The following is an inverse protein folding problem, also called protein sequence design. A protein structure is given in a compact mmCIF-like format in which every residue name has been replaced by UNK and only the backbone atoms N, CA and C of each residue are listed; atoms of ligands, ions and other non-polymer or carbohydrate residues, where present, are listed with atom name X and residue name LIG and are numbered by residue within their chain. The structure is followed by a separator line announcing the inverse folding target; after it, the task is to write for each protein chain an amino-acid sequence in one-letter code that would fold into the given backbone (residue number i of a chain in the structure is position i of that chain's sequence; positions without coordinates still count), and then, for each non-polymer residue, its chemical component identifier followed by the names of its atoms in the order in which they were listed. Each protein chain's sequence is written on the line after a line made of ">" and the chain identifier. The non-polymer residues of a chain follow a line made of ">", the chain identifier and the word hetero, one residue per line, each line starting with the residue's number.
data_IF_822909978174
#
_entry.id   IF_822909978174
#
_cell.length_a   1.000
_cell.length_b   1.000
_cell.length_c   1.000
_cell.angle_alpha   90.00
_cell.angle_beta   90.00
_cell.angle_gamma   90.00
#
_symmetry.space_group_name_H-M   'P 1'
#
loop_
_entity.id
_entity.type
_entity.pdbx_description
1 polymer ?
#
# COMPACT_ATOMS: atom_id res chain seq x y z
N UNK A 1 6.21 -10.94 -11.06
CA UNK A 1 7.38 -10.22 -10.12
C UNK A 1 6.92 -10.01 -9.11
N UNK A 2 8.25 -10.39 -7.81
CA UNK A 2 7.82 -9.56 -6.02
C UNK A 2 7.75 -8.63 -6.05
N UNK A 3 7.65 -7.48 -6.24
CA UNK A 3 7.86 -6.10 -5.83
C UNK A 3 8.10 -5.88 -4.48
N UNK A 4 6.91 -6.20 -3.65
CA UNK A 4 6.99 -6.03 -2.10
C UNK A 4 8.32 -6.57 -1.50
N UNK A 5 8.92 -7.85 -1.58
CA UNK A 5 10.10 -8.34 -1.47
C UNK A 5 11.65 -7.82 -2.31
N UNK A 6 11.59 -6.86 -3.09
CA UNK A 6 12.85 -5.94 -3.15
C UNK A 6 13.33 -5.01 -2.00
N UNK A 7 14.79 -5.31 -1.97
CA UNK A 7 15.45 -4.65 -0.64
C UNK A 7 15.85 -3.46 -1.00
N UNK A 8 14.71 -2.12 -0.24
CA UNK A 8 14.31 -0.86 -0.34
C UNK A 8 14.69 -0.30 0.77
N UNK A 9 15.23 -0.78 1.90
CA UNK A 9 15.60 -0.10 3.13
C UNK A 9 16.51 -1.12 4.17
N UNK A 10 16.94 0.21 4.75
CA UNK A 10 17.69 -0.77 5.81
C UNK A 10 17.45 -0.80 7.40
N UNK A 11 16.55 -1.50 7.61
CA UNK A 11 16.01 -1.91 8.47
C UNK A 11 16.44 -3.64 9.22
N UNK A 12 15.94 -4.17 10.49
CA UNK A 12 16.33 -4.84 10.75
C UNK A 12 14.49 -5.95 11.24
N UNK A 13 13.60 -5.62 10.25
CA UNK A 13 12.54 -5.85 10.25
C UNK A 13 12.32 -7.53 9.40
N UNK A 14 12.30 -8.24 9.85
CA UNK A 14 12.12 -9.69 9.12
C UNK A 14 10.93 -10.01 8.57
N UNK A 15 11.10 -9.83 6.97
CA UNK A 15 9.85 -10.19 6.06
C UNK A 15 9.45 -11.66 5.97
N UNK A 16 8.38 -11.68 5.98
CA UNK A 16 7.54 -13.12 5.73
C UNK A 16 8.48 -14.49 4.76
N UNK A 17 9.30 -13.76 3.87
CA UNK A 17 9.80 -14.15 2.88
C UNK A 17 11.19 -14.42 3.52
N UNK A 18 11.83 -14.00 4.67
CA UNK A 18 13.08 -14.48 5.41
C UNK A 18 13.60 -13.66 5.57
N UNK A 19 13.82 -12.08 4.42
CA UNK A 19 14.95 -11.35 4.24
C UNK A 19 14.25 -10.03 5.01
N UNK A 20 15.73 -9.26 5.36
CA UNK A 20 15.40 -7.94 6.24
C UNK A 20 15.10 -6.86 4.73
N UNK A 21 14.81 -5.73 5.47
CA UNK A 21 14.78 -4.36 4.66
C UNK A 21 14.04 -4.41 3.09
N UNK A 22 12.84 -5.59 2.99
CA UNK A 22 11.98 -5.54 2.11
C UNK A 22 11.19 -4.07 1.63
N UNK A 23 10.80 -4.04 0.81
CA UNK A 23 9.48 -2.97 0.96
C UNK A 23 8.17 -3.74 1.87
N UNK A 24 7.97 -4.51 1.35
CA UNK A 24 6.69 -5.23 2.57
C UNK A 24 6.48 -5.41 3.96
N UNK A 25 8.06 -4.86 4.66
CA UNK A 25 7.65 -4.69 5.77
C UNK A 25 7.54 -3.33 6.17
N UNK A 26 7.52 -1.94 4.87
CA UNK A 26 7.58 -0.61 5.12
C UNK A 26 5.98 -0.30 4.68
N UNK A 27 5.43 -0.93 3.43
CA UNK A 27 4.76 -0.45 2.74
C UNK A 27 3.66 -1.22 2.43
N UNK A 28 3.09 -2.35 3.31
CA UNK A 28 1.97 -2.59 3.17
C UNK A 28 0.80 -2.41 4.23
N UNK A 29 -0.50 -3.70 4.15
CA UNK A 29 -1.11 -3.77 5.16
C UNK A 29 -0.86 -4.28 6.22
N UNK A 30 0.30 -5.08 6.35
CA UNK A 30 1.19 -5.49 8.15
C UNK A 30 1.62 -4.56 8.17
N UNK A 31 2.23 -3.82 7.81
CA UNK A 31 3.02 -2.72 8.07
C UNK A 31 2.42 -1.83 8.50
N UNK A 32 1.13 -0.77 7.82
CA UNK A 32 -0.17 -0.13 8.50
C UNK A 32 -0.11 -0.45 9.59
N UNK A 33 -0.55 -1.96 10.22
CA UNK A 33 -1.23 -2.41 11.12
C UNK A 33 -0.18 -2.48 12.23
N UNK A 34 1.48 -2.60 12.49
CA UNK A 34 2.58 -2.83 12.78
C UNK A 34 2.44 -1.44 13.50
N UNK A 35 2.68 -0.30 12.38
CA UNK A 35 2.97 1.06 12.84
C UNK A 35 2.15 1.67 14.01
N UNK A 36 0.60 1.37 13.44
CA UNK A 36 -0.27 1.80 13.87
C UNK A 36 -0.13 0.91 15.55
N UNK A 37 -0.03 -0.10 16.15
CA UNK A 37 0.37 -0.45 17.17
C UNK A 37 1.33 0.18 17.82
N UNK A 38 2.63 0.74 17.39
CA UNK A 38 3.43 1.03 18.21
C UNK A 38 3.46 2.30 18.42
N UNK A 39 2.60 3.13 17.61
CA UNK A 39 2.38 4.47 17.74
C UNK A 39 1.58 4.65 18.74
N UNK A 40 0.32 3.54 18.77
CA UNK A 40 -0.70 3.63 20.18
C UNK A 40 0.02 3.23 21.43
N UNK A 41 0.90 2.76 21.14
CA UNK A 41 1.84 1.80 22.69
C UNK A 41 2.38 3.01 23.31
N UNK A 42 3.31 3.82 22.13
CA UNK A 42 3.97 4.89 22.49
C UNK A 42 2.88 6.28 22.90
N UNK A 43 1.50 6.24 22.62
CA UNK A 43 0.78 7.39 23.95
C UNK A 43 -0.17 8.23 22.63
N UNK A 44 -0.28 7.48 21.13
CA UNK A 44 -0.76 8.14 20.43
C UNK A 44 -2.00 8.03 20.22
N UNK A 45 -2.81 8.44 19.90
CA UNK A 45 -4.37 8.76 20.20
C UNK A 45 -4.88 8.19 19.12
N UNK A 46 -5.69 7.43 18.87
CA UNK A 46 -6.74 7.24 17.84
C UNK A 46 -8.03 6.46 18.25
N UNK A 47 -9.03 6.19 17.61
CA UNK A 47 -10.45 5.89 17.93
C UNK A 47 -10.06 4.04 17.63
N UNK A 48 -9.13 3.77 17.80
CA UNK A 48 -8.81 2.35 17.86
C UNK A 48 -7.82 1.99 19.07
N UNK A 49 -7.97 3.25 19.94
CA UNK A 49 -6.95 2.72 21.53
C UNK A 49 -7.71 2.04 22.58
N UNK A 50 -9.05 2.15 22.21
CA UNK A 50 -9.66 1.27 23.33
C UNK A 50 -9.73 0.05 22.52
N UNK A 51 -9.53 -0.34 21.39
CA UNK A 51 -9.58 -1.84 21.01
C UNK A 51 -8.42 -2.33 21.23
N UNK A 52 -7.13 -2.09 21.25
CA UNK A 52 -6.12 -2.41 21.56
C UNK A 52 -5.59 -2.86 23.12
N UNK A 53 -6.46 -2.15 23.70
CA UNK A 53 -6.57 -2.48 25.37
C UNK A 53 -7.42 -3.69 25.50
N UNK A 54 -8.22 -4.19 24.50
CA UNK A 54 -9.01 -5.80 25.05
C UNK A 54 -8.63 -6.16 24.12
N UNK A 55 -7.52 -7.41 24.63
CA UNK A 55 -6.91 -8.25 23.88
C UNK A 55 -7.17 -8.93 23.31
N UNK A 56 -8.50 -9.40 23.69
CA UNK A 56 -9.48 -10.84 23.06
C UNK A 56 -10.06 -10.50 21.25
N UNK A 57 -9.44 -9.69 20.54
CA UNK A 57 -9.40 -9.66 19.39
C UNK A 57 -8.37 -8.81 18.74
N UNK A 58 -7.60 -9.03 17.91
CA UNK A 58 -6.25 -7.87 17.04
C UNK A 58 -7.54 -7.13 16.11
N UNK A 59 -6.80 -5.83 16.07
CA UNK A 59 -7.51 -5.15 15.03
C UNK A 59 -7.46 -6.06 13.95
N UNK A 60 -8.59 -5.30 12.90
CA UNK A 60 -8.17 -6.06 11.79
C UNK A 60 -7.73 -4.89 10.39
N UNK A 61 -7.25 -5.02 9.31
CA UNK A 61 -6.76 -3.96 8.42
C UNK A 61 -8.47 -3.28 8.08
N UNK A 62 -9.74 -3.85 7.76
CA UNK A 62 -10.53 -3.15 7.36
C UNK A 62 -11.06 -2.11 8.24
N UNK A 63 -10.80 -2.63 9.72
CA UNK A 63 -10.93 -2.00 10.64
C UNK A 63 -10.06 0.04 10.82
N UNK A 64 -8.75 -0.93 10.68
CA UNK A 64 -7.83 0.29 10.37
C UNK A 64 -8.34 1.45 8.96
N UNK A 65 -9.03 0.83 8.17
CA UNK A 65 -9.10 1.38 6.71
C UNK A 65 -10.77 2.47 7.11
N UNK A 66 -11.75 1.66 7.64
CA UNK A 66 -12.68 2.47 8.32
C UNK A 66 -12.51 3.46 9.65
N UNK A 67 -11.01 3.54 9.84
CA UNK A 67 -10.83 4.32 10.70
C UNK A 67 -10.23 5.73 9.94
N UNK A 68 -9.33 5.10 8.87
CA UNK A 68 -9.09 6.56 7.94
C UNK A 68 -9.87 7.15 7.03
N UNK A 69 -11.36 6.20 7.25
CA UNK A 69 -12.41 6.68 6.02
C UNK A 69 -12.97 7.60 7.29
N UNK A 70 -13.29 7.79 8.58
CA UNK A 70 -13.65 8.32 9.67
C UNK A 70 -12.90 9.05 9.97
N UNK A 71 -11.68 9.74 9.15
CA UNK A 71 -10.91 11.20 9.58
C UNK A 71 -10.23 11.16 10.69
N UNK A 72 -10.04 9.63 11.43
CA UNK A 72 -8.87 9.34 12.42
C UNK A 72 -7.23 9.71 11.33
N UNK A 73 -6.65 10.94 12.79
CA UNK A 73 -6.01 11.58 12.00
C UNK A 73 -4.27 10.14 12.25
N UNK A 74 -4.44 9.55 13.20
CA UNK A 74 -3.00 8.69 13.18
C UNK A 74 -2.91 7.98 12.25
N UNK A 75 -4.61 7.28 11.83
CA UNK A 75 -4.45 6.27 10.69
C UNK A 75 -4.07 7.29 9.34
N UNK A 76 -4.90 8.40 9.15
CA UNK A 76 -4.39 8.76 8.09
C UNK A 76 -2.77 9.18 8.00
N UNK A 77 -1.83 9.87 8.64
CA UNK A 77 -1.00 9.97 8.80
C UNK A 77 0.22 8.63 8.79
N UNK A 78 -0.22 7.22 9.14
CA UNK A 78 0.33 6.28 8.63
C UNK A 78 0.02 5.99 7.24
N UNK A 79 -1.05 6.06 7.05
CA UNK A 79 -1.41 5.62 5.27
C UNK A 79 -0.84 6.38 4.57
N UNK A 80 -0.62 7.80 4.75
CA UNK A 80 0.26 9.06 4.20
C UNK A 80 1.65 8.20 4.43
N UNK A 81 2.39 8.40 5.02
CA UNK A 81 3.56 7.65 5.29
C UNK A 81 4.17 6.60 3.84
N UNK A 82 3.10 5.84 3.99
CA UNK A 82 3.50 4.21 3.57
C UNK A 82 3.33 4.57 1.84
N UNK A 83 2.38 5.70 1.83
CA UNK A 83 2.03 5.83 0.23
C UNK A 83 3.34 6.80 -0.04
N UNK A 84 4.07 7.64 0.63
CA UNK A 84 4.80 8.44 0.23
C UNK A 84 6.56 7.10 0.12
N UNK A 85 6.36 6.20 0.97
CA UNK A 85 7.43 4.85 1.07
C UNK A 85 7.26 4.09 -0.54
N UNK A 86 6.02 3.95 -0.58
CA UNK A 86 5.48 3.28 -1.66
C UNK A 86 5.71 4.24 -3.31
N UNK A 87 5.63 5.29 -3.33
CA UNK A 87 5.55 6.25 -3.92
C UNK A 87 7.07 6.26 -4.65
N UNK A 88 7.74 6.49 -3.86
CA UNK A 88 9.07 6.42 -3.90
C UNK A 88 9.74 5.46 -4.87
N UNK A 89 9.45 4.19 -4.22
CA UNK A 89 9.70 2.79 -5.16
C UNK A 89 8.88 2.67 -6.67
N UNK A 90 7.91 3.04 -6.31
CA UNK A 90 7.23 3.44 -8.07
C UNK A 90 7.78 4.24 -8.77
N UNK A 91 8.14 5.29 -8.12
CA UNK A 91 8.77 6.28 -9.03
C UNK A 91 10.26 5.80 -9.83
N UNK A 92 10.67 4.49 -9.15
CA UNK A 92 11.89 3.64 -9.53
C UNK A 92 11.40 3.31 -10.75
N UNK A 93 10.51 2.54 -11.03
CA UNK A 93 9.75 1.55 -11.61
C UNK A 93 9.57 2.60 -12.71
N UNK A 94 9.04 3.78 -12.46
CA UNK A 94 8.91 4.18 -13.78
C UNK A 94 9.53 5.02 -14.93
N UNK A 95 10.71 5.21 -13.97
CA UNK A 95 12.15 5.36 -14.59
C UNK A 95 12.95 4.59 -15.24
N UNK A 96 12.49 3.27 -14.98
CA UNK A 96 12.78 1.81 -15.45
C UNK A 96 12.32 1.54 -16.69
N UNK A 97 11.10 1.17 -16.75
CA UNK A 97 9.85 0.89 -17.71
C UNK A 97 8.81 1.84 -18.34
N UNK A 98 8.97 2.87 -17.97
CA UNK A 98 8.37 4.14 -18.66
C UNK A 98 6.50 3.79 -18.82
N UNK A 99 6.02 2.80 -17.99
CA UNK A 99 4.55 2.40 -17.88
C UNK A 99 3.83 3.64 -18.37
N UNK A 100 2.87 3.34 -18.83
CA UNK A 100 1.42 4.44 -19.39
C UNK A 100 0.79 4.67 -18.53
N UNK A 101 0.40 3.40 -17.58
CA UNK A 101 -0.56 3.51 -16.13
C UNK A 101 0.38 2.43 -15.51
N UNK A 102 0.07 3.28 -14.15
CA UNK A 102 0.35 1.98 -12.61
C UNK A 102 -1.18 2.44 -12.00
N UNK A 103 -1.62 1.00 -12.05
CA UNK A 103 -2.85 1.02 -10.74
C UNK A 103 -2.52 0.37 -9.57
N UNK A 104 -3.10 1.03 -8.41
CA UNK A 104 -3.24 0.69 -6.91
C UNK A 104 -4.17 -0.25 -7.18
N UNK A 105 -3.59 -1.25 -6.06
CA UNK A 105 -4.83 -2.49 -6.12
C UNK A 105 -4.85 -2.46 -4.63
N UNK A 106 -5.53 -3.49 -4.01
CA UNK A 106 -5.22 -4.10 -2.68
C UNK A 106 -6.26 -3.63 -1.86
N UNK A 107 -5.99 -3.52 -0.55
CA UNK A 107 -7.16 -3.37 0.73
C UNK A 107 -6.52 -1.78 1.17
N UNK A 108 -5.34 -1.24 0.84
CA UNK A 108 -5.34 -0.37 0.89
C UNK A 108 -5.72 0.40 0.06
N UNK A 109 -5.82 0.59 -1.34
CA UNK A 109 -6.42 1.08 -2.10
C UNK A 109 -8.19 1.77 -2.17
N UNK A 110 -8.55 1.43 -0.67
CA UNK A 110 -9.84 1.87 -0.26
C UNK A 110 -9.93 3.21 0.67
N UNK A 111 -8.60 3.39 0.87
CA UNK A 111 -7.92 4.70 1.51
C UNK A 111 -8.65 6.15 0.66
N UNK A 112 -8.71 5.72 -0.70
CA UNK A 112 -9.01 6.95 -1.54
C UNK A 112 -7.88 8.16 -1.93
N UNK A 113 -8.18 8.70 -1.92
CA UNK A 113 -6.67 9.97 -1.75
C UNK A 113 -6.30 10.18 -0.63
N UNK A 114 -6.09 9.36 0.40
CA UNK A 114 -5.26 9.26 1.67
C UNK A 114 -3.96 8.24 0.89
N UNK A 115 -4.06 7.59 0.21
CA UNK A 115 -3.21 6.49 -0.26
C UNK A 115 -2.24 7.20 -1.50
N UNK A 116 -3.19 7.42 -2.26
CA UNK A 116 -2.84 7.95 -4.10
C UNK A 116 -2.25 9.07 -3.94
N UNK A 117 -3.01 10.31 -3.02
CA UNK A 117 -2.29 11.52 -3.34
C UNK A 117 -0.60 11.49 -3.18
N UNK A 118 -0.20 10.96 -2.06
CA UNK A 118 0.98 10.61 -1.16
C UNK A 118 2.30 9.99 -2.48
N UNK A 119 1.63 8.77 -2.99
CA UNK A 119 2.15 7.81 -4.06
C UNK A 119 2.61 8.89 -4.86
N UNK A 120 1.27 10.03 -5.71
CA UNK A 120 1.62 11.07 -6.73
C UNK A 120 2.66 11.88 -6.89
N UNK A 121 2.68 12.19 -5.13
CA UNK A 121 3.31 13.34 -4.63
C UNK A 121 4.98 12.79 -4.47
N UNK A 122 5.42 11.67 -4.59
CA UNK A 122 6.54 10.66 -4.31
C UNK A 122 6.90 10.60 -5.45
N UNK A 123 6.26 9.96 -6.29
CA UNK A 123 6.50 10.12 -7.89
C UNK A 123 7.15 11.10 -8.57
N UNK A 124 6.14 12.29 -8.46
CA UNK A 124 6.86 13.54 -8.96
C UNK A 124 8.11 14.10 -8.38
N UNK A 125 8.47 13.67 -7.45
CA UNK A 125 9.34 14.02 -6.77
C UNK A 125 10.99 13.03 -6.83
N UNK A 126 10.83 11.98 -7.06
CA UNK A 126 11.62 10.91 -7.61
C UNK A 126 11.57 10.05 -9.20
N UNK A 127 10.81 10.46 -9.88
CA UNK A 127 11.22 10.09 -11.12
C UNK A 127 11.31 11.39 -12.20
N UNK A 128 11.87 11.01 -13.17
CA UNK A 128 12.13 11.99 -14.26
C UNK A 128 11.19 12.91 -14.75
N UNK A 129 11.21 13.74 -15.05
CA UNK A 129 9.92 14.75 -15.52
C UNK A 129 9.21 14.18 -17.13
N UNK A 130 10.19 13.79 -18.12
CA UNK A 130 10.21 13.19 -19.43
C UNK A 130 9.42 12.03 -19.40
N UNK A 131 9.99 11.26 -18.08
CA UNK A 131 9.11 9.93 -18.28
C UNK A 131 7.76 9.92 -17.55
N UNK A 132 7.57 10.83 -16.04
CA UNK A 132 6.15 10.89 -15.38
C UNK A 132 4.99 11.89 -16.03
N UNK A 133 5.76 12.69 -17.04
CA UNK A 133 4.52 12.96 -17.79
C UNK A 133 3.35 12.20 -18.87
N UNK A 134 4.00 10.87 -18.65
CA UNK A 134 3.44 9.92 -19.93
C UNK A 134 2.92 8.63 -19.06
N UNK A 135 2.92 8.91 -17.42
CA UNK A 135 2.49 7.64 -16.75
C UNK A 135 1.55 8.47 -15.67
N UNK A 136 -0.18 7.40 -15.79
CA UNK A 136 -0.91 7.71 -15.01
C UNK A 136 -1.06 7.01 -14.11
N UNK A 137 -1.12 7.59 -12.89
CA UNK A 137 -1.41 6.59 -11.27
C UNK A 137 -3.00 6.90 -11.28
N UNK A 138 -3.42 5.35 -10.96
CA UNK A 138 -4.79 5.63 -10.85
C UNK A 138 -5.00 4.36 -9.27
N UNK A 139 -6.38 4.08 -8.84
CA UNK A 139 -6.65 3.39 -7.97
C UNK A 139 -7.88 1.99 -8.92
N UNK A 140 -7.42 0.75 -8.40
CA UNK A 140 -7.81 -0.64 -9.19
C UNK A 140 -9.55 -0.27 -8.53
N UNK A 141 -10.30 -0.07 -9.78
CA UNK A 141 -12.02 -0.14 -9.34
C UNK A 141 -12.33 -1.54 -9.14
N UNK A 142 -11.55 -2.51 -9.09
CA UNK A 142 -12.03 -4.15 -8.49
C UNK A 142 -11.38 -3.98 -7.17
N UNK A 143 -10.84 -3.13 -6.19
CA UNK A 143 -10.47 -3.32 -5.03
C UNK A 143 -9.72 -4.78 -4.96
N UNK A 144 -9.94 -5.44 -3.67
CA UNK A 144 -9.36 -6.87 -3.60
C UNK A 144 -10.12 -7.96 -4.33
N UNK A 145 -11.19 -7.32 -5.26
CA UNK A 145 -11.35 -8.41 -6.41
C UNK A 145 -10.76 -8.96 -7.62
N UNK A 146 -9.67 -7.85 -7.65
CA UNK A 146 -8.80 -7.69 -9.11
C UNK A 146 -8.28 -9.07 -8.89
N UNK A 147 -7.86 -10.06 -8.02
CA UNK A 147 -7.07 -11.29 -8.60
C UNK A 147 -8.06 -11.90 -9.19
N UNK A 148 -9.49 -11.89 -8.34
CA UNK A 148 -10.05 -13.58 -8.75
C UNK A 148 -10.54 -13.17 -10.09
N UNK A 149 -11.07 -12.02 -10.22
CA UNK A 149 -11.18 -11.36 -11.82
C UNK A 149 -10.62 -11.61 -12.69
N UNK A 150 -9.01 -10.93 -12.72
CA UNK A 150 -7.95 -11.21 -13.54
C UNK A 150 -8.11 -12.67 -13.69
N UNK A 151 -8.01 -13.48 -12.75
CA UNK A 151 -7.95 -15.40 -12.88
C UNK A 151 -9.19 -15.61 -14.01
N UNK A 152 -10.21 -15.57 -13.76
CA UNK A 152 -11.73 -15.87 -14.64
C UNK A 152 -11.72 -15.12 -16.17
N UNK A 153 -11.15 -14.09 -15.81
CA UNK A 153 -10.72 -13.56 -17.24
C UNK A 153 -9.55 -14.26 -18.38
N UNK A 154 -8.52 -14.60 -17.29
CA UNK A 154 -7.36 -15.15 -17.95
C UNK A 154 -8.12 -16.68 -18.82
N UNK A 155 -9.08 -17.45 -17.26
CA UNK A 155 -9.67 -18.87 -17.75
C UNK A 155 -10.36 -18.64 -19.08
N UNK A 156 -10.80 -17.54 -18.73
CA UNK A 156 -11.65 -17.30 -20.22
C UNK A 156 -10.94 -17.35 -21.40
N UNK A 157 -10.45 -16.41 -21.56
CA UNK A 157 -9.55 -16.16 -22.70
C UNK A 157 -8.43 -16.89 -23.12
N UNK A 158 -7.95 -18.25 -22.76
CA UNK A 158 -7.53 -19.50 -22.56
C UNK A 158 -8.65 -20.45 -23.59
N UNK A 159 -9.70 -20.34 -22.91
CA UNK A 159 -11.25 -21.11 -23.07
C UNK A 159 -11.70 -20.97 -24.75
N UNK A 160 -11.74 -19.91 -25.15
CA UNK A 160 -12.07 -19.26 -26.11
C UNK A 160 -11.12 -18.71 -27.35
N UNK A 161 -9.68 -18.82 -26.88
CA UNK A 161 -9.16 -18.23 -27.76
C UNK A 161 -8.43 -19.37 -28.64
N UNK A 162 -9.41 -20.29 -28.50
CA UNK A 162 -8.64 -21.95 -29.49
C UNK A 162 -9.43 -21.69 -30.91
#
# INVERSE_FOLDING_TARGET
>A
GEFGHMSAYDNEIICHCGKKGCLETEASGSALHRILLERIQSGESSILSTRIATEENPITLDEIIAAVNKEDLLCIEIVEEIGQKLGKQIAGLINIFNPELVIIGGTLSLTGDYITQPIKTAVRKYSLNLVNKDSAIITSKLKDKAGIVGACMLARSRMFES
#
